data_IF_225096893421
#
_entry.id   IF_225096893421
#
_cell.length_a   1.000
_cell.length_b   1.000
_cell.length_c   1.000
_cell.angle_alpha   90.00
_cell.angle_beta   90.00
_cell.angle_gamma   90.00
#
_symmetry.space_group_name_H-M   'P 1'
#
loop_
_entity.id
_entity.type
_entity.pdbx_description
1 polymer ?
#
# COMPACT_ATOMS: atom_id res chain seq x y z
N UNK A 1 -7.98 -21.56 -19.75
CA UNK A 1 -7.01 -20.37 -19.55
C UNK A 1 -7.94 -19.20 -19.38
N UNK A 2 -8.50 -18.86 -18.23
CA UNK A 2 -9.52 -17.83 -18.06
C UNK A 2 -8.74 -16.53 -19.30
N UNK A 3 -10.22 -16.29 -20.27
CA UNK A 3 -9.90 -14.75 -20.63
C UNK A 3 -9.77 -13.78 -20.04
N UNK A 4 -8.23 -13.18 -20.08
CA UNK A 4 -8.16 -11.67 -19.49
C UNK A 4 -8.57 -11.09 -19.92
N UNK A 5 -9.98 -10.53 -20.40
CA UNK A 5 -10.77 -9.94 -21.52
C UNK A 5 -10.89 -8.56 -20.01
N UNK A 6 -9.58 -7.33 -20.19
CA UNK A 6 -9.88 -6.19 -19.24
C UNK A 6 -10.53 -5.18 -20.27
N UNK A 7 -11.62 -4.95 -19.37
CA UNK A 7 -12.68 -3.02 -19.95
C UNK A 7 -12.79 -2.54 -19.03
N UNK A 8 -11.99 -1.51 -19.91
CA UNK A 8 -12.15 0.33 -19.10
C UNK A 8 -13.61 0.76 -18.97
N UNK A 9 -14.68 1.32 -17.87
CA UNK A 9 -15.78 1.47 -17.76
C UNK A 9 -15.48 2.65 -17.27
N UNK A 10 -15.74 4.46 -17.97
CA UNK A 10 -16.04 5.35 -17.22
C UNK A 10 -17.31 5.57 -16.88
N UNK A 11 -17.26 6.15 -15.51
CA UNK A 11 -18.65 6.47 -14.78
C UNK A 11 -18.35 7.17 -13.86
N UNK A 12 -19.89 7.94 -13.86
CA UNK A 12 -19.62 9.28 -12.79
C UNK A 12 -19.66 8.23 -11.54
N UNK A 13 -19.38 8.86 -10.43
CA UNK A 13 -19.41 8.66 -9.41
C UNK A 13 -20.43 8.61 -8.42
N UNK A 14 -21.16 7.95 -7.67
CA UNK A 14 -22.69 7.73 -7.57
C UNK A 14 -23.47 6.38 -8.09
N UNK A 15 -24.75 6.42 -8.51
CA UNK A 15 -25.58 5.57 -9.04
C UNK A 15 -25.42 4.77 -9.58
N UNK A 16 -24.69 5.44 -10.76
CA UNK A 16 -24.20 4.88 -11.87
C UNK A 16 -23.64 3.51 -12.00
N UNK A 17 -21.93 4.11 -11.40
CA UNK A 17 -21.13 3.11 -10.48
C UNK A 17 -21.45 2.21 -10.43
N UNK A 18 -21.92 2.53 -9.09
CA UNK A 18 -22.66 1.44 -8.12
C UNK A 18 -23.30 0.16 -8.78
N UNK A 19 -24.57 0.58 -9.68
CA UNK A 19 -25.27 0.01 -10.71
C UNK A 19 -24.50 -0.83 -11.57
N UNK A 20 -23.44 -0.16 -12.13
CA UNK A 20 -22.49 -0.54 -13.27
C UNK A 20 -21.65 -2.26 -12.22
N UNK A 21 -21.16 -1.57 -11.23
CA UNK A 21 -20.73 -2.38 -10.32
C UNK A 21 -21.05 -4.30 -9.67
N UNK A 22 -22.82 -3.75 -9.45
CA UNK A 22 -23.59 -4.59 -9.16
C UNK A 22 -23.86 -6.29 -10.56
N UNK A 23 -23.75 -4.99 -11.66
CA UNK A 23 -24.21 -6.08 -12.79
C UNK A 23 -23.10 -6.30 -13.03
N UNK A 24 -21.65 -6.40 -13.20
CA UNK A 24 -20.50 -6.79 -13.29
C UNK A 24 -20.24 -8.00 -12.18
N UNK A 25 -20.36 -7.96 -11.17
CA UNK A 25 -20.59 -8.83 -10.11
C UNK A 25 -21.42 -9.83 -10.34
N UNK A 26 -22.97 -9.12 -10.74
CA UNK A 26 -24.09 -10.56 -10.96
C UNK A 26 -23.53 -11.42 -12.14
N UNK A 27 -22.92 -10.62 -13.58
CA UNK A 27 -22.56 -11.36 -14.33
C UNK A 27 -21.33 -12.40 -14.35
N UNK A 28 -20.65 -12.18 -13.51
CA UNK A 28 -19.31 -13.50 -13.42
C UNK A 28 -19.73 -14.12 -12.25
N UNK A 29 -21.31 -14.26 -11.58
CA UNK A 29 -21.85 -14.74 -11.04
C UNK A 29 -22.84 -15.68 -11.00
N UNK A 30 -23.07 -15.65 -13.00
CA UNK A 30 -24.19 -16.04 -13.15
C UNK A 30 -23.93 -17.46 -13.38
N UNK A 31 -23.42 -17.94 -13.76
CA UNK A 31 -22.42 -19.73 -13.85
C UNK A 31 -22.33 -20.28 -13.15
N UNK A 32 -21.27 -19.25 -11.82
CA UNK A 32 -21.28 -20.39 -10.75
C UNK A 32 -21.25 -19.29 -9.23
N UNK A 33 -22.08 -19.06 -8.71
CA UNK A 33 -22.85 -18.12 -7.67
C UNK A 33 -21.68 -18.15 -6.31
N UNK A 34 -20.44 -19.58 -6.26
CA UNK A 34 -19.65 -19.67 -5.05
C UNK A 34 -18.62 -19.08 -5.94
N UNK A 35 -18.52 -18.93 -6.85
CA UNK A 35 -17.31 -18.27 -7.59
C UNK A 35 -16.54 -17.16 -7.12
N UNK A 36 -15.23 -16.81 -6.78
CA UNK A 36 -14.94 -15.45 -5.62
C UNK A 36 -14.61 -14.09 -6.49
N UNK A 37 -14.99 -13.26 -6.18
CA UNK A 37 -15.09 -12.25 -6.92
C UNK A 37 -14.06 -11.11 -5.61
N UNK A 38 -13.25 -10.34 -6.28
CA UNK A 38 -12.51 -9.77 -5.48
C UNK A 38 -12.70 -7.83 -6.34
N UNK A 39 -13.21 -6.97 -4.96
CA UNK A 39 -13.67 -5.60 -5.40
C UNK A 39 -12.01 -4.51 -5.11
N UNK A 40 -11.81 -4.19 -5.16
CA UNK A 40 -10.52 -3.10 -4.80
C UNK A 40 -11.22 -1.89 -4.84
N UNK A 41 -11.36 -1.23 -3.84
CA UNK A 41 -11.74 0.12 -3.50
C UNK A 41 -10.43 1.06 -3.26
N UNK A 42 -11.14 2.47 -3.48
CA UNK A 42 -10.21 3.73 -3.14
C UNK A 42 -9.98 3.84 -1.94
N UNK A 43 -11.00 3.14 -0.80
CA UNK A 43 -10.69 3.50 0.28
C UNK A 43 -11.44 2.27 1.18
N UNK A 44 -11.10 1.70 2.89
CA UNK A 44 -11.75 0.67 3.29
C UNK A 44 -12.96 1.28 3.44
N UNK A 45 -13.29 2.48 3.54
CA UNK A 45 -14.75 3.06 4.02
C UNK A 45 -15.58 2.96 2.76
N UNK A 46 -15.19 3.10 1.78
CA UNK A 46 -15.69 3.14 0.43
C UNK A 46 -15.92 1.44 -0.08
N UNK A 47 -14.82 0.46 0.25
CA UNK A 47 -15.19 -0.91 0.31
C UNK A 47 -16.31 -0.89 1.46
N UNK A 48 -16.20 -0.63 3.10
CA UNK A 48 -17.30 -1.03 3.63
C UNK A 48 -19.07 -0.55 3.10
N UNK A 49 -18.99 0.66 2.85
CA UNK A 49 -20.06 1.05 2.06
C UNK A 49 -20.85 0.67 0.86
N UNK A 50 -20.07 0.20 -0.39
CA UNK A 50 -20.10 -0.43 -1.10
C UNK A 50 -20.81 -2.02 -0.67
N UNK A 51 -19.75 -2.68 -0.04
CA UNK A 51 -20.26 -3.89 0.48
C UNK A 51 -21.80 -3.82 1.13
N UNK A 52 -22.22 -3.00 2.03
CA UNK A 52 -23.77 -2.78 2.67
C UNK A 52 -24.55 -2.44 1.65
N UNK A 53 -24.30 -1.54 0.86
CA UNK A 53 -25.30 -1.41 -0.78
C UNK A 53 -25.49 -2.25 -1.36
N UNK A 54 -24.82 -3.47 -1.72
CA UNK A 54 -24.74 -4.41 -2.72
C UNK A 54 -25.70 -5.48 -1.54
N UNK A 55 -25.47 -5.54 -0.54
CA UNK A 55 -25.73 -6.42 0.62
C UNK A 55 -27.37 -6.40 0.58
N UNK A 56 -27.43 -5.15 0.23
CA UNK A 56 -28.93 -4.74 0.68
C UNK A 56 -29.78 -5.32 -0.47
N UNK A 57 -28.90 -5.27 -1.56
CA UNK A 57 -29.85 -5.24 -2.78
C UNK A 57 -29.94 -6.84 -3.60
N UNK A 58 -28.92 -7.51 -3.33
CA UNK A 58 -29.13 -8.89 -4.08
C UNK A 58 -28.44 -10.01 -3.18
N UNK A 59 -28.27 -9.70 -1.71
CA UNK A 59 -27.39 -10.40 -1.14
C UNK A 59 -26.00 -10.21 -1.46
N UNK A 60 -24.55 -10.65 -1.07
CA UNK A 60 -23.18 -10.69 -1.76
C UNK A 60 -22.75 -12.24 -0.76
N UNK A 61 -22.35 -13.19 -1.64
CA UNK A 61 -21.58 -14.44 -1.44
C UNK A 61 -20.42 -14.67 -1.95
N UNK A 62 -19.48 -14.74 -1.42
CA UNK A 62 -18.22 -14.76 -1.67
C UNK A 62 -17.65 -13.71 -2.20
N UNK A 63 -17.87 -12.40 -2.32
CA UNK A 63 -17.15 -11.18 -2.45
C UNK A 63 -16.60 -10.39 -1.55
N UNK A 64 -15.47 -10.24 -2.23
CA UNK A 64 -14.08 -9.29 -0.92
C UNK A 64 -14.15 -8.07 -1.74
N UNK A 65 -14.06 -7.00 -0.63
CA UNK A 65 -13.76 -5.93 -0.71
C UNK A 65 -12.46 -5.44 -0.01
N UNK A 66 -11.26 -4.86 -1.00
CA UNK A 66 -9.83 -4.90 -0.38
C UNK A 66 -9.54 -3.48 -0.65
N UNK A 67 -8.79 -2.83 -0.11
CA UNK A 67 -7.79 -1.56 -0.53
C UNK A 67 -6.47 -2.34 -1.84
N UNK A 68 -6.12 -1.72 -2.83
CA UNK A 68 -4.99 -2.08 -3.25
C UNK A 68 -3.94 -2.30 -2.48
N UNK A 69 -3.66 -2.02 -1.36
CA UNK A 69 -2.24 -2.22 -0.80
C UNK A 69 -2.56 -3.71 -0.33
N UNK A 70 -3.79 -4.05 0.52
CA UNK A 70 -4.30 -5.03 0.96
C UNK A 70 -4.18 -6.27 -0.27
N UNK A 71 -4.47 -5.78 -1.83
CA UNK A 71 -4.71 -6.65 -2.84
C UNK A 71 -3.13 -7.20 -2.55
N UNK A 72 -2.37 -6.31 -2.78
CA UNK A 72 -0.68 -6.50 -3.04
C UNK A 72 0.03 -7.26 -2.22
N UNK A 73 -0.44 -7.15 -0.37
CA UNK A 73 -0.14 -8.44 0.37
C UNK A 73 -0.71 -9.73 -0.17
N UNK A 74 -1.99 -9.87 -0.23
CA UNK A 74 -2.25 -11.27 -0.36
C UNK A 74 -2.12 -11.90 -1.60
N UNK A 75 -1.83 -10.78 -2.45
CA UNK A 75 -0.77 -11.53 -3.91
C UNK A 75 -0.07 -11.68 -3.45
N UNK A 76 1.08 -11.45 -3.40
CA UNK A 76 2.32 -11.21 -2.45
C UNK A 76 3.05 -12.74 -1.61
N UNK A 77 1.92 -12.30 -0.49
CA UNK A 77 2.75 -12.80 0.47
C UNK A 77 2.78 -14.24 0.71
N UNK A 78 2.60 -15.30 -0.56
CA UNK A 78 2.90 -16.70 -0.58
C UNK A 78 4.47 -16.88 -1.52
N UNK A 79 4.49 -16.00 -2.26
CA UNK A 79 6.22 -15.70 -2.30
C UNK A 79 7.09 -15.18 -1.29
N UNK A 80 6.54 -14.04 -0.81
CA UNK A 80 8.00 -13.83 0.65
C UNK A 80 7.81 -14.90 1.51
N UNK A 81 6.60 -15.64 1.69
CA UNK A 81 6.77 -16.60 2.43
C UNK A 81 7.78 -17.97 2.15
N UNK A 82 7.51 -18.25 0.56
CA UNK A 82 8.76 -19.01 0.42
C UNK A 82 10.01 -18.77 0.52
N UNK A 83 10.69 -17.61 0.29
CA UNK A 83 11.78 -16.49 1.11
C UNK A 83 11.89 -16.40 2.26
N UNK A 84 11.28 -17.31 3.22
CA UNK A 84 11.24 -17.04 4.91
C UNK A 84 10.97 -15.29 4.94
N UNK A 85 9.99 -14.58 4.44
CA UNK A 85 10.35 -13.39 4.36
C UNK A 85 8.60 -12.93 4.67
N UNK A 86 8.18 -11.68 5.41
CA UNK A 86 7.01 -11.06 5.20
C UNK A 86 6.53 -9.98 5.58
N UNK A 87 5.50 -9.46 5.33
CA UNK A 87 5.15 -8.11 4.88
C UNK A 87 5.56 -7.36 5.97
N UNK A 88 6.25 -6.19 5.65
CA UNK A 88 6.66 -5.15 7.07
C UNK A 88 5.34 -4.38 7.57
N UNK A 89 5.00 -4.96 8.55
CA UNK A 89 3.75 -4.13 9.39
C UNK A 89 4.12 -2.68 9.64
N UNK A 90 3.40 -1.76 9.54
CA UNK A 90 2.99 -0.04 10.19
C UNK A 90 4.24 0.08 11.64
N UNK A 91 3.69 -1.13 12.64
CA UNK A 91 4.53 -1.20 13.59
C UNK A 91 5.83 -1.28 13.60
N UNK A 92 6.26 -2.48 12.86
CA UNK A 92 7.59 -2.76 12.95
C UNK A 92 8.32 -1.25 11.82
N UNK A 93 7.62 -1.17 10.93
CA UNK A 93 8.28 -0.08 9.70
C UNK A 93 8.62 1.35 10.92
N UNK A 94 7.50 1.57 11.49
CA UNK A 94 7.87 3.10 12.54
C UNK A 94 9.37 2.83 13.84
N UNK A 95 9.10 1.13 14.14
CA UNK A 95 10.30 0.98 15.22
C UNK A 95 11.52 1.42 14.41
N UNK A 96 11.84 0.69 13.18
CA UNK A 96 13.18 0.79 12.42
C UNK A 96 13.65 2.18 12.07
N UNK A 97 12.59 3.25 11.87
CA UNK A 97 12.71 4.01 11.21
C UNK A 97 12.51 4.94 12.51
N UNK A 98 12.20 4.62 13.28
CA UNK A 98 12.84 5.38 15.04
C UNK A 98 14.07 4.95 15.28
N UNK A 99 14.72 3.54 15.14
CA UNK A 99 15.95 3.08 15.28
C UNK A 99 16.77 3.74 14.81
N UNK A 100 16.85 4.35 13.79
CA UNK A 100 17.98 4.94 12.58
C UNK A 100 18.13 5.96 13.04
N UNK A 101 16.66 6.45 12.98
CA UNK A 101 16.59 8.12 13.58
C UNK A 101 17.52 8.69 14.66
N UNK A 102 17.40 7.30 15.81
CA UNK A 102 18.30 7.92 17.02
C UNK A 102 19.67 7.40 17.02
N UNK A 103 19.53 5.95 16.14
CA UNK A 103 21.52 5.53 16.41
C UNK A 103 21.64 6.40 15.46
N UNK A 104 21.89 6.68 14.63
CA UNK A 104 22.31 7.16 12.98
C UNK A 104 22.09 9.06 13.07
N UNK A 105 21.48 9.38 13.95
CA UNK A 105 20.79 10.45 14.15
C UNK A 105 21.64 11.85 14.82
N UNK A 106 23.22 11.33 15.29
CA UNK A 106 23.61 11.78 15.76
C UNK A 106 24.93 13.00 15.77
N UNK A 107 24.62 13.06 13.83
CA UNK A 107 25.17 13.84 13.33
C UNK A 107 24.34 14.55 12.08
N UNK A 108 24.44 16.03 12.23
CA UNK A 108 23.19 16.22 10.87
C UNK A 108 22.24 17.13 11.03
N UNK A 109 21.78 17.83 9.51
CA UNK A 109 20.46 18.48 10.33
C UNK A 109 19.48 18.43 11.20
N UNK A 110 19.00 17.10 11.10
CA UNK A 110 17.91 16.49 11.84
C UNK A 110 18.23 16.12 13.37
N UNK A 111 19.53 16.38 13.82
CA UNK A 111 19.96 15.99 15.64
C UNK A 111 18.78 16.79 16.46
N UNK A 112 18.83 17.76 16.13
CA UNK A 112 17.87 18.44 17.10
C UNK A 112 16.39 17.82 17.37
N UNK A 113 15.93 17.02 16.36
CA UNK A 113 14.66 16.63 16.56
C UNK A 113 14.75 14.71 15.94
N UNK A 114 16.10 14.18 16.07
CA UNK A 114 16.26 12.77 16.20
C UNK A 114 15.08 12.05 17.39
N UNK A 115 14.89 12.66 18.62
CA UNK A 115 14.14 12.01 19.55
C UNK A 115 12.65 12.68 19.50
N UNK A 116 12.19 13.42 18.82
CA UNK A 116 10.69 13.96 18.66
C UNK A 116 9.84 12.70 18.11
N UNK A 117 9.16 12.83 18.88
CA UNK A 117 8.09 11.17 18.80
C UNK A 117 6.86 11.29 17.33
N UNK A 118 6.94 12.63 17.10
CA UNK A 118 6.62 12.87 15.73
C UNK A 118 7.50 12.64 14.36
N UNK A 119 8.65 12.37 14.56
CA UNK A 119 9.67 12.36 13.37
C UNK A 119 9.46 10.67 13.15
N UNK A 120 9.12 9.82 13.16
CA UNK A 120 9.05 8.46 12.55
C UNK A 120 7.62 8.58 11.56
N UNK A 121 6.71 9.13 11.94
CA UNK A 121 5.74 9.21 10.61
C UNK A 121 5.92 10.26 9.65
N UNK A 122 6.59 11.13 10.23
CA UNK A 122 7.43 12.20 8.77
C UNK A 122 7.94 11.25 7.71
N UNK A 123 8.75 10.42 8.29
CA UNK A 123 10.00 10.16 7.74
C UNK A 123 9.15 8.92 7.07
N UNK A 124 8.49 7.80 7.38
CA UNK A 124 7.69 7.33 6.25
C UNK A 124 7.33 7.96 6.14
N UNK A 125 6.79 9.07 5.58
CA UNK A 125 5.73 9.51 4.57
C UNK A 125 6.80 9.81 3.34
N UNK A 126 8.05 10.83 3.65
CA UNK A 126 9.12 10.84 2.62
C UNK A 126 9.87 9.36 2.30
N UNK A 127 9.88 8.68 3.25
CA UNK A 127 10.08 6.63 2.80
C UNK A 127 9.94 6.56 2.02
N UNK A 128 8.33 6.78 1.61
CA UNK A 128 7.21 6.25 1.01
C UNK A 128 7.36 6.97 -0.65
N UNK A 129 8.00 8.56 -0.54
CA UNK A 129 8.18 9.30 -1.75
C UNK A 129 9.69 8.90 -2.37
N UNK A 130 10.64 8.75 -1.69
CA UNK A 130 11.44 8.15 -2.01
C UNK A 130 11.79 6.90 -2.72
N UNK A 131 11.20 6.16 -2.41
CA UNK A 131 10.98 4.26 -2.33
C UNK A 131 10.02 4.41 -4.09
N UNK A 132 9.39 5.39 -4.55
CA UNK A 132 9.26 5.80 -6.06
C UNK A 132 10.22 6.54 -7.26
N UNK A 133 11.28 6.60 -6.21
CA UNK A 133 12.28 7.20 -7.02
C UNK A 133 13.46 6.12 -7.86
N UNK A 134 14.37 6.15 -8.51
CA UNK A 134 15.04 5.26 -10.00
C UNK A 134 16.07 5.51 -8.54
N UNK A 135 17.26 4.67 -8.46
CA UNK A 135 18.66 4.61 -8.25
C UNK A 135 19.37 5.92 -8.93
N UNK A 136 19.25 6.06 -9.43
CA UNK A 136 20.05 7.74 -9.92
C UNK A 136 19.34 9.34 -9.48
N UNK A 137 18.34 9.01 -9.18
CA UNK A 137 17.58 10.17 -8.71
C UNK A 137 17.71 10.28 -7.21
N UNK A 138 18.07 9.47 -6.30
CA UNK A 138 17.87 8.77 -5.36
C UNK A 138 19.72 9.38 -4.89
N UNK A 139 20.71 8.90 -5.82
CA UNK A 139 21.70 9.60 -5.95
C UNK A 139 22.37 10.87 -6.12
N UNK A 140 21.65 11.35 -7.13
CA UNK A 140 21.31 12.56 -7.63
C UNK A 140 21.05 13.67 -6.10
N UNK A 141 19.80 12.93 -5.48
CA UNK A 141 19.57 13.69 -4.20
C UNK A 141 20.75 13.80 -2.84
N UNK A 142 21.63 12.75 -3.02
CA UNK A 142 22.20 12.31 -2.16
C UNK A 142 23.55 13.04 -1.67
N UNK A 143 23.96 13.58 -3.62
CA UNK A 143 25.16 14.66 -3.55
C UNK A 143 24.74 15.84 -3.29
N UNK A 144 23.53 15.72 -2.47
CA UNK A 144 23.47 17.41 -2.52
C UNK A 144 24.05 17.46 -0.86
N UNK A 145 24.35 18.68 -0.84
CA UNK A 145 24.57 18.94 1.26
C UNK A 145 23.18 18.91 1.93
N UNK A 146 23.49 18.45 3.60
CA UNK A 146 22.52 18.92 4.79
C UNK A 146 21.50 17.87 4.49
N UNK A 147 19.97 18.16 4.59
CA UNK A 147 19.27 17.94 4.89
C UNK A 147 18.46 16.47 4.38
N UNK A 148 18.86 16.77 2.40
CA UNK A 148 18.29 15.63 1.71
C UNK A 148 19.46 14.38 1.68
N UNK A 149 20.63 15.03 1.39
CA UNK A 149 21.97 13.67 1.67
C UNK A 149 21.15 13.07 2.86
N UNK A 150 20.99 13.28 4.56
CA UNK A 150 20.90 13.09 5.54
C UNK A 150 19.45 11.92 4.80
N UNK A 151 18.51 12.20 4.40
CA UNK A 151 16.99 11.80 4.48
C UNK A 151 17.38 10.01 3.44
N UNK A 152 18.32 10.57 1.93
CA UNK A 152 18.61 9.54 1.55
C UNK A 152 19.66 8.39 2.19
N UNK A 153 20.59 8.79 2.84
CA UNK A 153 21.23 7.77 3.80
C UNK A 153 20.31 7.04 4.80
N UNK A 154 19.27 7.71 5.19
CA UNK A 154 18.40 7.36 6.49
C UNK A 154 17.58 6.03 5.33
N UNK A 155 17.00 6.61 4.59
CA UNK A 155 16.17 5.37 3.57
C UNK A 155 16.93 4.70 2.97
N UNK A 156 18.15 4.68 2.64
CA UNK A 156 18.95 3.58 2.16
C UNK A 156 19.23 2.71 3.58
N UNK A 157 19.35 2.74 4.63
CA UNK A 157 19.50 2.27 5.82
C UNK A 157 18.08 1.02 6.39
N UNK A 158 17.33 2.46 6.15
CA UNK A 158 15.67 1.40 6.53
C UNK A 158 15.73 0.20 5.39
N UNK A 159 16.40 0.72 4.23
CA UNK A 159 15.81 -0.18 2.81
C UNK A 159 16.55 -1.45 3.22
N UNK A 160 17.69 -1.62 3.51
CA UNK A 160 18.49 -2.48 3.89
C UNK A 160 18.29 -3.32 5.02
N UNK A 161 17.99 -2.51 6.46
CA UNK A 161 17.45 -3.35 7.62
C UNK A 161 16.28 -4.32 7.40
N UNK A 162 15.36 -3.81 6.19
CA UNK A 162 14.01 -4.32 6.07
C UNK A 162 13.86 -5.24 4.86
N UNK A 163 15.28 -5.08 3.97
CA UNK A 163 15.24 -6.64 2.81
C UNK A 163 15.42 -7.84 3.62
N UNK A 164 15.62 -7.77 4.64
CA UNK A 164 15.69 -8.88 5.86
C UNK A 164 14.94 -9.77 5.38
#
# INVERSE_FOLDING_TARGET
MADLSSSIHAERIGRNAFQRLSELIRTRKQTDPFSPVTVVAPSQYAGVMMRRALAADHGLLNVRFMILPRLAEYLGSPALAKEGKSPLTPLVELASIRHIATETGVDGPLRAVSHHPGLPGLLRRTFGELSRLEEVDLSNLADTDGLRAQLVKWYRLFRDETKG
#
